data_IF_323049564004
#
_entry.id   IF_323049564004
#
_cell.length_a   1.000
_cell.length_b   1.000
_cell.length_c   1.000
_cell.angle_alpha   90.00
_cell.angle_beta   90.00
_cell.angle_gamma   90.00
#
_symmetry.space_group_name_H-M   'P 1'
#
loop_
_entity.id
_entity.type
_entity.pdbx_description
1 polymer ?
#
# COMPACT_ATOMS: atom_id res chain seq x y z
N UNK A 1 2.54 -16.68 20.14
CA UNK A 1 1.97 -15.15 20.02
C UNK A 1 1.89 -15.02 18.16
N UNK A 2 0.38 -14.11 17.63
CA UNK A 2 0.31 -14.47 15.96
C UNK A 2 1.08 -13.88 15.51
N UNK A 3 2.72 -13.25 15.80
CA UNK A 3 3.93 -13.08 15.74
C UNK A 3 4.21 -14.24 15.57
N UNK A 4 4.58 -15.26 16.12
CA UNK A 4 5.06 -16.65 15.81
C UNK A 4 4.59 -17.61 15.01
N UNK A 5 3.33 -17.89 14.95
CA UNK A 5 2.55 -18.27 13.86
C UNK A 5 2.84 -17.36 12.25
N UNK A 6 2.81 -15.94 12.78
CA UNK A 6 2.80 -14.90 10.87
C UNK A 6 4.23 -15.56 10.27
N UNK A 7 5.33 -16.04 11.29
CA UNK A 7 6.76 -15.91 11.14
C UNK A 7 7.47 -17.47 10.91
N UNK A 8 6.60 -18.26 11.15
CA UNK A 8 6.34 -19.49 11.55
C UNK A 8 6.38 -21.04 11.35
N UNK A 9 5.13 -20.22 10.04
CA UNK A 9 4.52 -20.87 9.52
C UNK A 9 4.27 -20.82 7.92
N UNK A 10 4.24 -21.60 6.91
CA UNK A 10 3.86 -21.35 6.15
C UNK A 10 2.81 -20.59 5.25
N UNK A 11 1.76 -20.80 5.89
CA UNK A 11 0.58 -19.98 6.20
C UNK A 11 0.76 -18.57 6.40
N UNK A 12 1.39 -18.27 7.22
CA UNK A 12 1.52 -17.17 7.79
C UNK A 12 2.60 -16.28 7.07
N UNK A 13 3.22 -17.15 6.33
CA UNK A 13 4.63 -16.07 5.54
C UNK A 13 3.92 -15.52 4.05
N UNK A 14 2.80 -16.53 3.85
CA UNK A 14 2.11 -16.10 2.12
C UNK A 14 1.33 -15.32 2.57
N UNK A 15 0.68 -15.28 4.03
CA UNK A 15 -0.34 -13.84 4.41
C UNK A 15 0.24 -12.83 4.30
N UNK A 16 1.25 -12.31 5.05
CA UNK A 16 2.40 -11.94 5.22
C UNK A 16 2.71 -10.54 3.71
N UNK A 17 3.06 -12.17 2.65
CA UNK A 17 3.40 -11.31 1.42
C UNK A 17 2.22 -10.24 0.83
N UNK A 18 0.69 -11.08 0.83
CA UNK A 18 -0.39 -10.79 0.68
C UNK A 18 -0.71 -9.30 1.17
N UNK A 19 -0.40 -9.18 2.89
CA UNK A 19 -1.10 -8.01 3.32
C UNK A 19 0.27 -7.11 2.92
N UNK A 20 1.81 -6.99 2.75
CA UNK A 20 2.56 -6.53 2.15
C UNK A 20 2.07 -5.58 0.86
N UNK A 21 1.43 -6.56 -0.22
CA UNK A 21 1.58 -6.27 -1.20
C UNK A 21 -0.07 -5.37 -1.63
N UNK A 22 -1.08 -5.75 -0.67
CA UNK A 22 -2.02 -4.62 -0.70
C UNK A 22 -1.53 -3.33 0.40
N UNK A 23 -0.81 -3.17 0.92
CA UNK A 23 0.04 -1.89 1.35
C UNK A 23 0.72 -0.61 0.01
N UNK A 24 1.60 -1.99 -0.40
CA UNK A 24 2.02 -1.49 -1.58
C UNK A 24 1.21 -0.47 -2.55
N UNK A 25 -0.05 -1.65 -2.75
CA UNK A 25 -0.98 -0.79 -3.66
C UNK A 25 -1.85 -0.15 -3.39
N UNK A 26 -2.03 0.23 -2.36
CA UNK A 26 -2.34 1.29 -1.47
C UNK A 26 -1.85 2.78 -1.40
N UNK A 27 -0.70 2.23 -0.82
CA UNK A 27 0.75 3.72 -0.91
C UNK A 27 0.47 4.12 -2.30
N UNK A 28 0.99 3.00 -3.72
CA UNK A 28 1.03 3.67 -5.31
C UNK A 28 0.22 4.31 -5.60
N UNK A 29 -1.55 3.80 -5.36
CA UNK A 29 -2.47 4.56 -5.62
C UNK A 29 -2.96 5.72 -4.95
N UNK A 30 -2.11 5.94 -3.51
CA UNK A 30 -2.67 7.04 -2.84
C UNK A 30 -1.38 8.35 -3.14
N UNK A 31 -0.36 8.11 -3.77
CA UNK A 31 0.95 8.58 -4.60
C UNK A 31 0.07 9.32 -5.67
N UNK A 32 -0.67 8.97 -6.42
CA UNK A 32 -1.08 9.07 -8.02
C UNK A 32 -1.96 9.43 -7.51
N UNK A 33 -2.72 9.77 -6.71
CA UNK A 33 -4.15 10.34 -6.94
C UNK A 33 -3.91 11.87 -6.01
N UNK A 34 -2.97 11.52 -5.45
CA UNK A 34 -2.36 13.19 -4.39
C UNK A 34 -1.88 13.57 -5.66
N UNK A 35 -0.68 12.87 -6.30
CA UNK A 35 -0.34 13.82 -7.65
C UNK A 35 -1.27 14.61 -8.42
N UNK A 36 -2.29 13.51 -9.15
CA UNK A 36 -3.06 13.90 -10.27
C UNK A 36 -4.35 15.51 -9.64
N UNK A 37 -4.16 15.49 -7.84
CA UNK A 37 -5.18 16.74 -7.28
C UNK A 37 -4.25 17.83 -7.41
N UNK A 38 -2.73 17.96 -7.47
CA UNK A 38 -1.58 18.63 -7.22
C UNK A 38 -1.90 19.28 -8.74
N UNK A 39 -1.52 18.68 -9.70
CA UNK A 39 -1.71 18.99 -11.13
C UNK A 39 -2.80 19.89 -11.45
N UNK A 40 -3.93 19.02 -11.20
CA UNK A 40 -5.03 19.90 -11.34
C UNK A 40 -5.25 20.82 -10.39
N UNK A 41 -5.00 20.87 -9.48
CA UNK A 41 -5.17 22.53 -8.74
C UNK A 41 -3.78 22.91 -9.18
N UNK A 42 -2.93 23.21 -9.71
CA UNK A 42 -1.84 23.95 -10.48
C UNK A 42 -2.06 24.07 -11.80
N UNK A 43 -3.49 23.61 -12.48
CA UNK A 43 -3.84 23.91 -13.74
C UNK A 43 -5.30 24.58 -13.71
N UNK A 44 -5.59 24.88 -12.34
CA UNK A 44 -6.56 25.39 -11.98
C UNK A 44 -6.60 26.76 -11.07
N UNK A 45 -5.10 27.37 -10.99
CA UNK A 45 -4.68 27.95 -10.41
C UNK A 45 -3.53 29.41 -11.45
N UNK A 46 -3.95 29.26 -13.04
CA UNK A 46 -3.34 29.86 -13.64
C UNK A 46 -4.34 30.42 -14.53
#
# INVERSE_FOLDING_TARGET
MAWELLFGSDIGLMSLVVIIGVLVIGAVMGKMYSNKVEEESRKLGK
#
